data_IF_644934431448
#
_entry.id   IF_644934431448
#
_cell.length_a   1.000
_cell.length_b   1.000
_cell.length_c   1.000
_cell.angle_alpha   90.00
_cell.angle_beta   90.00
_cell.angle_gamma   90.00
#
_symmetry.space_group_name_H-M   'P 1'
#
loop_
_entity.id
_entity.type
_entity.pdbx_description
1 polymer ?
#
# COMPACT_ATOMS: atom_id res chain seq x y z
N UNK A 1 -13.94 1.86 -21.82
CA UNK A 1 -13.31 1.25 -21.32
C UNK A 1 -12.57 1.95 -19.60
N UNK A 2 -14.05 1.57 -18.61
CA UNK A 2 -12.94 1.91 -17.58
C UNK A 2 -11.92 0.87 -17.24
N UNK A 3 -10.75 1.23 -17.20
CA UNK A 3 -9.27 0.06 -17.25
C UNK A 3 -9.51 0.17 -15.73
N UNK A 4 -10.11 -1.21 -14.93
CA UNK A 4 -9.35 -1.47 -13.50
C UNK A 4 -8.06 -1.03 -13.16
N UNK A 5 -8.35 -0.26 -12.32
CA UNK A 5 -6.73 0.01 -11.90
C UNK A 5 -6.55 -1.03 -10.52
N UNK A 6 -5.43 -2.18 -10.73
CA UNK A 6 -4.93 -2.72 -9.57
C UNK A 6 -4.17 -2.55 -8.86
N UNK A 7 -4.42 -2.01 -7.26
CA UNK A 7 -2.67 -2.24 -7.07
C UNK A 7 -2.25 -2.96 -6.07
N UNK A 8 -1.14 -3.17 -5.96
CA UNK A 8 -0.23 -4.10 -4.73
C UNK A 8 0.42 -3.67 -4.22
N UNK A 9 0.41 -3.67 -3.03
CA UNK A 9 0.96 -3.73 -1.38
C UNK A 9 1.84 -4.68 -1.20
N UNK A 10 3.00 -3.99 -1.11
CA UNK A 10 3.97 -5.16 -0.49
C UNK A 10 4.28 -4.63 1.13
N UNK A 11 4.56 -5.32 1.93
CA UNK A 11 4.78 -5.01 3.37
C UNK A 11 5.12 -6.17 4.42
N UNK A 12 5.49 -6.14 6.00
CA UNK A 12 5.48 -6.83 6.66
C UNK A 12 4.40 -6.94 7.28
N UNK A 13 3.52 -8.36 7.53
CA UNK A 13 2.14 -8.28 8.28
C UNK A 13 2.67 -8.37 9.73
N UNK A 14 1.58 -7.29 10.35
CA UNK A 14 1.86 -6.92 11.80
C UNK A 14 1.71 -8.20 12.99
N UNK A 15 0.98 -9.44 12.42
CA UNK A 15 0.94 -10.04 13.14
C UNK A 15 1.74 -11.21 13.45
N UNK A 16 1.95 -11.77 12.08
CA UNK A 16 3.08 -12.74 12.27
C UNK A 16 4.56 -12.35 11.64
N UNK A 17 4.68 -11.01 11.36
CA UNK A 17 6.25 -10.43 11.06
C UNK A 17 6.30 -11.21 9.79
N UNK A 18 5.82 -11.65 9.16
CA UNK A 18 6.32 -12.14 7.92
C UNK A 18 5.90 -11.00 6.48
N UNK A 19 6.61 -11.13 5.36
CA UNK A 19 6.50 -10.31 4.21
C UNK A 19 5.75 -11.12 3.63
N UNK A 20 4.27 -9.95 3.19
CA UNK A 20 3.38 -10.21 2.66
C UNK A 20 2.93 -9.75 1.07
N UNK A 21 2.51 -9.72 0.34
CA UNK A 21 1.17 -9.31 -0.47
C UNK A 21 0.10 -9.04 -0.50
N UNK A 22 -0.83 -7.45 -0.99
CA UNK A 22 -1.95 -7.80 -1.20
C UNK A 22 -2.33 -6.92 -2.38
N UNK A 23 -3.00 -7.17 -3.47
CA UNK A 23 -3.58 -7.19 -4.28
C UNK A 23 -5.05 -6.91 -4.29
N UNK A 24 -5.25 -5.42 -5.25
CA UNK A 24 -6.80 -4.74 -4.71
C UNK A 24 -6.85 -4.96 -6.30
N UNK A 25 -8.37 -5.17 -6.78
CA UNK A 25 -9.17 -5.11 -7.66
C UNK A 25 -10.13 -3.63 -7.35
N UNK A 26 -9.34 -2.48 -7.09
CA UNK A 26 -10.77 -1.82 -6.76
C UNK A 26 -10.25 -0.01 -7.77
N UNK A 27 -10.90 0.83 -7.88
CA UNK A 27 -11.14 2.08 -8.88
C UNK A 27 -10.29 3.16 -8.11
N UNK A 28 -11.08 2.80 -6.36
CA UNK A 28 -10.28 3.79 -5.32
C UNK A 28 -8.44 3.79 -4.76
N UNK A 29 -7.54 4.61 -4.70
CA UNK A 29 -6.29 4.58 -4.07
C UNK A 29 -6.63 4.73 -3.07
N UNK A 30 -7.45 5.03 -2.36
CA UNK A 30 -7.75 5.94 -0.29
C UNK A 30 -8.16 4.05 -0.19
N UNK A 31 -8.65 3.36 -0.59
CA UNK A 31 -9.35 2.42 -0.08
C UNK A 31 -8.17 1.47 0.02
N UNK A 32 -7.32 1.46 -1.49
CA UNK A 32 -6.05 0.39 -1.26
C UNK A 32 -4.91 0.68 0.26
N UNK A 33 -4.93 1.93 0.19
CA UNK A 33 -4.22 2.51 1.38
C UNK A 33 -4.26 2.12 2.68
N UNK A 34 -5.80 2.25 2.79
CA UNK A 34 -6.57 2.04 4.05
C UNK A 34 -6.58 0.83 4.50
N UNK A 35 -6.45 -0.09 3.44
CA UNK A 35 -6.83 -2.02 3.41
C UNK A 35 -5.35 -2.24 3.96
N UNK A 36 -4.37 -1.50 3.32
CA UNK A 36 -3.09 -1.90 3.56
C UNK A 36 -2.32 -1.36 4.66
N UNK A 37 -2.65 -0.20 5.34
CA UNK A 37 -2.15 0.07 6.40
C UNK A 37 -2.63 -0.73 7.65
N UNK A 38 -3.72 -1.07 7.46
CA UNK A 38 -4.99 -2.31 8.44
C UNK A 38 -3.78 -3.35 8.98
N UNK A 39 -3.55 -4.17 7.53
CA UNK A 39 -2.89 -5.45 7.78
C UNK A 39 -1.57 -5.21 7.74
N UNK A 40 -0.80 -4.78 7.32
CA UNK A 40 1.10 -4.18 7.83
C UNK A 40 0.81 -3.44 8.85
N UNK A 41 0.15 -2.65 9.67
CA UNK A 41 0.28 -2.03 11.12
C UNK A 41 1.33 -1.15 10.73
N UNK A 42 1.98 -0.82 11.71
CA UNK A 42 2.83 0.17 11.91
C UNK A 42 4.48 -0.22 11.58
N UNK A 43 5.30 0.38 10.87
CA UNK A 43 6.36 0.37 9.43
C UNK A 43 6.25 0.89 8.26
N UNK A 44 6.86 0.03 7.13
CA UNK A 44 6.93 0.52 5.95
C UNK A 44 6.49 -0.28 5.19
N UNK A 45 5.88 -0.19 4.18
CA UNK A 45 5.36 -1.10 2.74
C UNK A 45 4.90 -0.06 1.37
N UNK A 46 5.68 -0.58 0.51
CA UNK A 46 5.56 -0.21 -1.08
C UNK A 46 3.94 -0.65 -1.62
N UNK A 47 3.48 0.45 -1.48
CA UNK A 47 2.20 0.44 -2.81
C UNK A 47 2.50 0.74 -4.26
N UNK A 48 1.94 0.13 -5.33
CA UNK A 48 1.92 0.23 -6.67
C UNK A 48 1.01 0.10 -7.21
N UNK A 49 1.03 0.59 -8.38
CA UNK A 49 -0.12 0.81 -9.03
C UNK A 49 0.13 0.47 -10.70
N UNK A 50 -0.48 -0.21 -11.55
CA UNK A 50 -0.43 -0.53 -13.10
C UNK A 50 -0.08 0.62 -13.53
N UNK A 51 -0.60 1.96 -13.41
CA UNK A 51 0.08 3.03 -13.56
C UNK A 51 0.89 3.56 -14.18
N UNK A 52 2.16 2.71 -13.06
CA UNK A 52 3.50 2.87 -12.83
C UNK A 52 3.63 4.13 -11.91
N UNK A 53 2.44 4.56 -10.74
CA UNK A 53 2.54 5.19 -9.96
C UNK A 53 2.75 4.40 -8.51
N UNK A 54 3.74 4.41 -8.25
CA UNK A 54 3.87 4.07 -7.00
C UNK A 54 4.27 4.86 -5.71
N UNK A 55 4.25 4.22 -4.51
CA UNK A 55 4.33 5.41 -3.31
C UNK A 55 4.94 4.66 -2.45
N UNK A 56 5.59 4.61 -1.11
CA UNK A 56 6.11 4.31 -0.18
C UNK A 56 4.90 4.59 1.23
N UNK A 57 4.73 3.75 2.08
CA UNK A 57 3.64 4.30 3.24
C UNK A 57 4.15 3.65 4.14
N UNK A 58 4.34 5.02 5.07
CA UNK A 58 4.87 4.81 6.29
C UNK A 58 3.84 4.91 7.71
N UNK A 59 3.94 4.39 8.48
CA UNK A 59 3.08 4.19 9.33
C UNK A 59 3.61 4.24 10.93
N UNK A 60 3.41 5.02 11.47
CA UNK A 60 4.17 5.25 12.87
C UNK A 60 3.35 4.24 14.10
N UNK A 61 3.87 4.56 15.36
CA UNK A 61 3.33 3.59 16.10
C UNK A 61 2.08 3.83 17.18
N UNK A 62 1.79 5.32 16.52
CA UNK A 62 0.64 6.00 17.06
C UNK A 62 -0.06 6.26 16.26
N UNK A 63 -0.11 5.53 15.14
CA UNK A 63 -0.83 4.90 13.98
C UNK A 63 -1.08 6.32 12.81
N UNK A 64 -0.54 7.32 13.56
CA UNK A 64 -0.13 8.52 12.51
C UNK A 64 0.58 8.25 10.88
N UNK A 65 -0.05 8.30 9.67
CA UNK A 65 0.96 7.82 8.52
C UNK A 65 1.11 8.90 7.59
N UNK A 66 1.47 8.66 6.63
CA UNK A 66 2.20 9.99 5.46
C UNK A 66 2.24 8.58 4.25
N UNK A 67 2.68 9.73 2.81
CA UNK A 67 2.92 8.68 1.97
C UNK A 67 4.21 9.55 0.97
N UNK A 68 4.92 9.23 0.69
CA UNK A 68 6.15 9.07 -0.10
C UNK A 68 6.07 8.62 -1.48
N UNK A 69 5.82 9.79 -2.68
CA UNK A 69 5.45 9.09 -3.86
C UNK A 69 6.96 8.72 -4.16
N UNK A 70 7.26 7.12 -4.54
CA UNK A 70 8.46 6.98 -5.44
C UNK A 70 8.04 7.82 -7.14
N UNK A 71 9.42 8.62 -7.30
CA UNK A 71 9.23 8.63 -8.63
C UNK A 71 9.30 6.93 -9.54
N UNK A 72 8.58 7.63 -10.79
CA UNK A 72 8.73 6.28 -12.01
C UNK A 72 9.75 6.00 -12.10
N UNK A 73 10.10 4.75 -12.09
CA UNK A 73 11.34 4.08 -12.26
C UNK A 73 11.61 3.94 -14.06
#
# INVERSE_FOLDING_TARGET
MDQLRSYKASGTDRVSGEARTLEFDESDAAGAIALAVRTFGPGQFLLSCENGRNWRIHVANDHSWWLEPLARL
#
